data_IF_435335952288
#
_entry.id   IF_435335952288
#
_cell.length_a   1.000
_cell.length_b   1.000
_cell.length_c   1.000
_cell.angle_alpha   90.00
_cell.angle_beta   90.00
_cell.angle_gamma   90.00
#
_symmetry.space_group_name_H-M   'P 1'
#
loop_
_entity.id
_entity.type
_entity.pdbx_description
1 polymer ?
#
# COMPACT_ATOMS: atom_id res chain seq x y z
N UNK A 1 -3.44 -30.29 -47.83
CA UNK A 1 -4.31 -30.57 -46.73
C UNK A 1 -3.83 -30.94 -45.12
N UNK A 2 -2.79 -31.52 -45.51
CA UNK A 2 -2.14 -32.31 -44.41
C UNK A 2 -1.21 -31.49 -43.55
N UNK A 3 -0.55 -30.64 -44.46
CA UNK A 3 0.85 -30.09 -43.99
C UNK A 3 0.49 -28.28 -43.98
N UNK A 4 -1.44 -27.76 -44.16
CA UNK A 4 -1.22 -26.92 -43.42
C UNK A 4 -1.89 -26.83 -41.61
N UNK A 5 -2.55 -27.89 -41.29
CA UNK A 5 -2.77 -28.55 -39.87
C UNK A 5 -1.62 -28.35 -39.19
N UNK A 6 -0.39 -29.14 -39.39
CA UNK A 6 0.79 -28.72 -38.44
C UNK A 6 0.94 -27.83 -38.46
N UNK A 7 1.69 -26.84 -39.59
CA UNK A 7 1.87 -25.59 -39.17
C UNK A 7 0.82 -24.47 -38.35
N UNK A 8 -0.21 -24.81 -38.09
CA UNK A 8 -1.20 -24.47 -37.58
C UNK A 8 -1.35 -24.67 -35.94
N UNK A 9 -0.88 -26.03 -35.68
CA UNK A 9 -0.45 -26.24 -34.54
C UNK A 9 0.66 -26.20 -33.66
N UNK A 10 1.51 -26.25 -34.76
CA UNK A 10 3.25 -25.06 -34.22
C UNK A 10 2.66 -23.92 -33.88
N UNK A 11 2.14 -22.84 -34.55
CA UNK A 11 2.15 -21.50 -34.32
C UNK A 11 1.32 -21.47 -32.86
N UNK A 12 0.32 -21.89 -32.71
CA UNK A 12 -0.61 -22.29 -31.76
C UNK A 12 0.17 -22.31 -30.07
N UNK A 13 1.06 -23.33 -30.18
CA UNK A 13 1.86 -23.84 -29.20
C UNK A 13 3.28 -22.73 -29.04
N UNK A 14 3.65 -22.28 -30.06
CA UNK A 14 4.30 -20.98 -30.10
C UNK A 14 4.12 -20.12 -29.48
N UNK A 15 3.24 -19.42 -29.35
CA UNK A 15 1.94 -18.34 -29.49
C UNK A 15 1.46 -18.57 -27.99
N UNK A 16 0.74 -19.89 -27.45
CA UNK A 16 0.76 -19.99 -26.45
C UNK A 16 1.85 -20.08 -25.45
N UNK A 17 3.28 -20.53 -25.22
CA UNK A 17 4.64 -20.47 -24.49
C UNK A 17 5.06 -19.36 -24.59
N UNK A 18 4.92 -18.10 -25.66
CA UNK A 18 5.09 -16.90 -25.85
C UNK A 18 4.07 -16.63 -24.20
N UNK A 19 3.33 -16.85 -24.77
CA UNK A 19 2.33 -15.90 -23.61
C UNK A 19 2.04 -16.44 -22.06
N UNK A 20 2.59 -17.38 -22.13
CA UNK A 20 2.79 -18.20 -20.42
C UNK A 20 4.35 -17.85 -20.26
N UNK A 21 5.15 -17.67 -21.13
CA UNK A 21 6.56 -17.00 -20.51
C UNK A 21 6.53 -15.39 -20.35
N UNK A 22 5.71 -14.71 -20.87
CA UNK A 22 5.11 -13.45 -20.87
C UNK A 22 4.38 -13.05 -19.41
N UNK A 23 2.99 -13.80 -18.94
CA UNK A 23 2.59 -14.00 -17.84
C UNK A 23 3.69 -13.90 -16.63
N UNK A 24 4.64 -15.09 -16.94
CA UNK A 24 5.20 -15.04 -15.82
C UNK A 24 5.92 -14.07 -15.77
N UNK A 25 6.65 -13.76 -16.61
CA UNK A 25 7.53 -12.65 -16.71
C UNK A 25 7.10 -11.20 -15.85
N UNK A 26 5.84 -11.05 -16.49
CA UNK A 26 4.97 -9.77 -16.06
C UNK A 26 4.52 -9.89 -14.12
N UNK A 27 4.25 -11.41 -14.12
CA UNK A 27 4.09 -11.67 -12.44
C UNK A 27 5.40 -11.36 -11.67
N UNK A 28 6.52 -11.98 -12.09
CA UNK A 28 7.78 -11.51 -11.43
C UNK A 28 8.11 -10.19 -10.88
N UNK A 29 7.83 -9.57 -12.33
CA UNK A 29 8.02 -7.98 -12.51
C UNK A 29 7.35 -7.70 -11.53
N UNK A 30 6.05 -7.75 -11.39
CA UNK A 30 5.31 -6.61 -10.60
C UNK A 30 5.30 -7.03 -8.75
N UNK A 31 5.67 -8.46 -8.80
CA UNK A 31 6.44 -8.52 -7.62
C UNK A 31 7.53 -7.96 -7.19
N UNK A 32 8.35 -7.90 -7.85
CA UNK A 32 9.77 -7.03 -7.56
C UNK A 32 9.29 -5.78 -7.60
N UNK A 33 8.69 -5.17 -8.55
CA UNK A 33 7.99 -3.47 -7.83
C UNK A 33 7.25 -3.10 -6.81
N UNK A 34 6.24 -4.26 -6.09
CA UNK A 34 5.86 -4.56 -5.23
C UNK A 34 6.72 -4.36 -3.82
N UNK A 35 7.89 -5.62 -3.99
CA UNK A 35 8.76 -5.75 -2.90
C UNK A 35 9.83 -4.49 -3.15
N UNK A 36 9.87 -4.10 -4.00
CA UNK A 36 11.15 -3.04 -3.94
C UNK A 36 10.64 -1.71 -3.14
N UNK A 37 9.00 -1.88 -2.81
CA UNK A 37 8.54 -0.19 -2.45
C UNK A 37 8.60 -0.24 -0.73
N UNK A 38 8.92 -1.77 -0.64
CA UNK A 38 8.89 -2.07 1.45
C UNK A 38 10.15 -1.99 1.20
N UNK A 39 11.28 -2.52 0.65
CA UNK A 39 12.46 -2.91 0.81
C UNK A 39 13.33 -1.50 0.86
N UNK A 40 13.23 -0.85 -0.34
CA UNK A 40 14.01 0.70 -0.14
C UNK A 40 13.79 1.67 0.99
N UNK A 41 12.41 1.89 1.49
CA UNK A 41 12.11 2.45 2.89
C UNK A 41 13.04 1.84 3.99
N UNK A 42 12.74 0.46 3.76
CA UNK A 42 13.54 -0.35 4.73
C UNK A 42 15.10 0.03 5.23
N UNK A 43 15.99 0.27 3.82
CA UNK A 43 17.31 0.21 3.65
C UNK A 43 17.53 1.77 4.20
N UNK A 44 16.77 2.70 3.49
CA UNK A 44 17.14 4.28 3.60
C UNK A 44 16.74 4.63 5.62
N UNK A 45 15.63 4.13 5.93
CA UNK A 45 15.05 4.38 6.87
C UNK A 45 16.24 4.59 8.50
N UNK A 46 16.98 3.42 8.18
CA UNK A 46 18.31 3.53 9.56
C UNK A 46 18.80 4.59 9.37
N UNK A 47 19.45 4.75 8.36
CA UNK A 47 20.68 5.93 8.40
C UNK A 47 19.53 7.43 8.73
N UNK A 48 18.06 7.41 7.37
CA UNK A 48 17.81 8.93 7.50
C UNK A 48 17.07 9.05 9.12
N UNK A 49 16.72 8.08 9.92
CA UNK A 49 15.90 8.65 11.26
C UNK A 49 17.33 8.67 12.19
N UNK A 50 18.32 8.27 12.04
CA UNK A 50 19.86 8.94 12.87
C UNK A 50 19.91 10.13 12.93
N UNK A 51 19.73 10.87 11.59
CA UNK A 51 20.56 12.02 10.68
C UNK A 51 19.44 12.96 10.79
N UNK A 52 17.81 12.56 11.24
CA UNK A 52 16.49 13.46 10.60
C UNK A 52 16.37 13.49 11.96
N UNK A 53 16.87 12.76 12.73
CA UNK A 53 16.01 12.51 14.39
C UNK A 53 14.01 12.31 14.29
N UNK A 54 13.27 12.08 15.20
CA UNK A 54 11.75 12.17 14.80
C UNK A 54 11.16 13.50 14.58
N UNK A 55 11.41 14.47 14.94
CA UNK A 55 10.89 15.57 14.58
C UNK A 55 11.07 15.60 13.04
N UNK A 56 12.34 15.40 12.22
CA UNK A 56 12.72 15.50 10.64
C UNK A 56 11.55 14.71 10.06
N UNK A 57 11.44 13.68 10.28
CA UNK A 57 10.79 12.04 9.83
C UNK A 57 9.61 12.55 9.93
N UNK A 58 9.06 13.17 11.23
CA UNK A 58 7.67 13.84 11.38
C UNK A 58 6.81 14.12 10.59
N UNK A 59 7.67 15.34 10.18
CA UNK A 59 7.66 16.41 8.71
C UNK A 59 7.49 16.38 7.73
N UNK A 60 8.11 15.45 7.54
CA UNK A 60 8.23 14.82 5.77
C UNK A 60 7.06 13.72 5.55
N UNK A 61 7.09 12.49 7.10
CA UNK A 61 5.06 11.38 6.89
C UNK A 61 4.09 12.40 7.32
N UNK A 62 4.06 13.29 7.40
CA UNK A 62 2.96 14.20 7.89
C UNK A 62 2.78 15.42 6.71
N UNK A 63 3.56 15.90 6.08
CA UNK A 63 3.63 16.71 4.49
C UNK A 63 2.97 15.47 3.75
N UNK A 64 3.97 13.77 3.44
CA UNK A 64 3.08 13.15 3.01
C UNK A 64 1.87 12.57 3.09
N UNK A 65 1.98 12.30 4.38
CA UNK A 65 0.34 11.93 4.29
C UNK A 65 -0.80 13.05 3.93
N UNK A 66 -0.39 14.47 3.91
CA UNK A 66 -1.39 15.43 3.79
C UNK A 66 -1.45 15.59 2.06
N UNK A 67 -0.42 15.34 1.16
CA UNK A 67 -0.50 15.50 -0.03
C UNK A 67 -0.65 14.14 -0.71
N UNK A 68 -1.00 13.03 0.22
CA UNK A 68 -1.44 11.69 -0.57
C UNK A 68 -3.30 12.20 -0.67
N UNK A 69 -3.94 12.88 0.30
CA UNK A 69 -4.95 13.54 0.28
C UNK A 69 -5.57 13.96 -0.72
N UNK A 70 -4.32 15.42 -1.06
CA UNK A 70 -4.84 15.69 -2.61
C UNK A 70 -4.55 15.05 -3.52
N UNK A 71 -3.56 14.43 -3.39
CA UNK A 71 -3.30 13.01 -4.97
C UNK A 71 -4.43 11.97 -4.87
N UNK A 72 -4.97 11.78 -3.74
CA UNK A 72 -6.41 11.15 -4.21
C UNK A 72 -7.28 11.77 -4.60
N UNK A 73 -7.52 13.26 -4.66
CA UNK A 73 -8.93 13.81 -5.11
C UNK A 73 -7.97 14.59 -6.75
N UNK A 74 -7.40 14.72 -7.17
CA UNK A 74 -6.61 14.89 -8.24
C UNK A 74 -6.32 13.43 -9.13
N UNK A 75 -5.79 12.61 -8.85
CA UNK A 75 -6.46 10.86 -9.67
C UNK A 75 -7.60 10.54 -9.60
N UNK A 76 -8.66 10.69 -8.55
CA UNK A 76 -10.06 10.53 -8.97
C UNK A 76 -10.51 8.81 -8.92
N UNK A 77 -9.71 8.31 -8.59
CA UNK A 77 -9.91 6.78 -8.69
C UNK A 77 -8.71 6.39 -10.50
N UNK A 78 -8.87 7.09 -10.68
CA UNK A 78 -8.26 6.84 -12.62
C UNK A 78 -6.99 5.71 -12.41
N UNK A 79 -6.07 5.64 -11.39
CA UNK A 79 -5.31 4.61 -11.25
C UNK A 79 -5.98 3.25 -11.38
N UNK A 80 -6.51 3.15 -10.77
CA UNK A 80 -7.38 1.43 -10.38
C UNK A 80 -8.51 1.46 -12.20
N UNK A 81 -9.37 2.08 -12.38
CA UNK A 81 -9.79 2.47 -13.38
C UNK A 81 -9.45 2.53 -15.14
N UNK A 82 -8.06 2.89 -14.76
CA UNK A 82 -7.61 3.35 -15.83
C UNK A 82 -6.95 2.19 -16.52
N UNK A 83 -6.71 0.95 -15.30
CA UNK A 83 -5.82 -0.07 -16.15
C UNK A 83 -6.75 -1.15 -16.66
N UNK A 84 -8.10 -1.25 -16.67
CA UNK A 84 -9.44 -1.76 -16.58
C UNK A 84 -9.88 -1.46 -17.87
N UNK A 85 -10.03 0.28 -18.36
CA UNK A 85 -10.49 1.10 -19.51
C UNK A 85 -9.34 0.60 -20.38
N UNK A 86 -7.97 0.82 -20.47
CA UNK A 86 -6.62 0.68 -21.18
C UNK A 86 -7.11 -0.98 -21.88
N UNK A 87 -7.05 -1.37 -20.79
CA UNK A 87 -7.02 -3.08 -21.12
C UNK A 87 -8.00 -4.05 -21.86
N UNK A 88 -9.34 -3.19 -22.13
CA UNK A 88 -10.14 -3.05 -22.77
C UNK A 88 -10.16 -2.69 -24.43
N UNK A 89 -9.37 -1.62 -24.55
CA UNK A 89 -9.40 -1.09 -25.69
C UNK A 89 -7.61 -1.50 -26.27
N UNK A 90 -6.94 -2.31 -25.52
CA UNK A 90 -5.80 -2.27 -26.14
C UNK A 90 -5.24 -2.68 -27.75
N UNK A 91 -6.08 -3.11 -28.39
CA UNK A 91 -5.93 -3.89 -29.31
C UNK A 91 -5.81 -2.68 -30.46
N UNK A 92 -6.60 -1.98 -30.27
CA UNK A 92 -7.18 -0.44 -31.22
C UNK A 92 -6.10 0.59 -30.52
N UNK A 93 -5.44 1.11 -31.19
CA UNK A 93 -4.73 2.35 -31.00
C UNK A 93 -5.08 3.69 -30.83
N UNK A 94 -6.23 3.77 -32.10
CA UNK A 94 -7.02 4.91 -31.71
C UNK A 94 -7.83 5.20 -30.62
N UNK A 95 -8.84 4.45 -30.61
CA UNK A 95 -9.58 4.08 -28.94
C UNK A 95 -8.91 4.20 -27.51
N UNK A 96 -7.31 3.24 -27.79
CA UNK A 96 -6.66 3.31 -26.63
C UNK A 96 -6.37 5.00 -26.56
N UNK A 97 -5.95 5.92 -27.55
CA UNK A 97 -5.51 7.03 -27.48
C UNK A 97 -6.68 8.08 -27.02
N UNK A 98 -7.77 7.54 -27.64
CA UNK A 98 -8.96 8.06 -27.08
C UNK A 98 -9.44 8.40 -25.58
N UNK A 99 -8.94 7.29 -25.29
CA UNK A 99 -9.88 7.17 -23.63
C UNK A 99 -8.12 7.17 -22.80
N UNK A 100 -7.29 7.55 -23.70
CA UNK A 100 -6.34 7.89 -22.38
C UNK A 100 -6.58 9.48 -22.56
N UNK A 101 -6.85 10.24 -23.64
CA UNK A 101 -7.01 11.31 -23.66
C UNK A 101 -8.02 11.64 -22.75
N UNK A 102 -9.37 11.26 -22.53
CA UNK A 102 -10.36 11.28 -21.71
C UNK A 102 -9.96 11.51 -20.66
N UNK A 103 -9.13 10.61 -19.91
CA UNK A 103 -9.57 10.40 -18.63
C UNK A 103 -7.37 11.15 -18.25
N UNK A 104 -6.59 11.23 -19.16
CA UNK A 104 -5.83 12.71 -18.52
C UNK A 104 -6.45 13.85 -18.42
N UNK A 105 -7.50 14.05 -19.33
CA UNK A 105 -8.22 15.32 -19.29
C UNK A 105 -9.22 15.31 -17.92
N UNK A 106 -9.82 14.35 -17.40
CA UNK A 106 -10.03 14.20 -16.37
C UNK A 106 -9.06 14.61 -14.84
N UNK A 107 -8.05 13.93 -15.42
CA UNK A 107 -6.79 14.30 -14.03
C UNK A 107 -6.46 15.48 -14.14
N UNK A 108 -6.21 16.28 -15.07
CA UNK A 108 -5.18 17.47 -15.47
C UNK A 108 -6.90 18.49 -14.56
N UNK A 109 -8.28 18.65 -14.76
CA UNK A 109 -9.38 19.07 -14.59
C UNK A 109 -8.84 18.70 -12.70
N UNK A 110 -8.74 17.87 -12.66
CA UNK A 110 -9.20 17.33 -10.83
C UNK A 110 -7.80 17.97 -10.43
N UNK A 111 -7.12 17.95 -10.79
CA UNK A 111 -5.41 18.23 -10.30
C UNK A 111 -5.43 19.96 -10.26
N UNK A 112 -6.20 20.58 -11.18
CA UNK A 112 -6.20 21.95 -11.19
C UNK A 112 -7.07 22.64 -9.97
N UNK A 113 -7.81 21.67 -9.83
CA UNK A 113 -8.86 21.96 -8.27
C UNK A 113 -7.96 21.60 -6.98
N UNK A 114 -7.59 20.52 -6.90
CA UNK A 114 -6.61 19.74 -6.08
C UNK A 114 -5.58 20.99 -5.83
N UNK A 115 -4.61 21.44 -6.83
CA UNK A 115 -4.13 22.54 -6.72
C UNK A 115 -4.38 23.76 -5.69
N UNK A 116 -5.20 24.08 -6.38
CA UNK A 116 -6.15 26.02 -6.09
C UNK A 116 -6.82 25.18 -4.60
N UNK A 117 -7.46 24.57 -4.26
CA UNK A 117 -7.79 24.07 -2.93
C UNK A 117 -6.47 23.94 -1.49
N UNK A 118 -5.34 22.84 -2.18
CA UNK A 118 -4.05 22.95 -1.80
C UNK A 118 -3.39 24.34 -1.71
N UNK A 119 -3.80 25.41 -2.61
CA UNK A 119 -2.93 26.62 -2.63
C UNK A 119 -3.36 27.40 -1.55
N UNK A 120 -4.96 27.65 -1.02
CA UNK A 120 -5.94 27.83 -0.42
C UNK A 120 -5.50 27.48 1.21
N UNK A 121 -4.99 26.29 1.34
CA UNK A 121 -5.03 25.61 2.85
C UNK A 121 -3.10 25.50 2.87
N UNK A 122 -2.49 26.18 2.09
CA UNK A 122 -1.24 26.47 2.58
C UNK A 122 -1.30 27.99 2.88
N UNK A 123 -2.18 28.39 2.30
CA UNK A 123 -1.93 29.97 2.88
C UNK A 123 -2.97 30.36 3.96
N UNK A 124 -3.56 29.42 4.85
CA UNK A 124 -4.61 29.42 5.83
C UNK A 124 -4.45 28.87 6.95
N UNK A 125 -3.89 27.44 6.53
CA UNK A 125 -3.29 26.71 7.78
C UNK A 125 -1.76 26.68 7.99
N UNK A 126 -2.05 27.51 9.34
CA UNK A 126 -0.63 27.70 9.91
C UNK A 126 0.39 26.62 9.96
N UNK A 127 0.08 25.49 10.30
CA UNK A 127 0.87 24.00 10.15
C UNK A 127 1.45 23.81 8.97
N UNK A 128 0.49 24.31 8.23
CA UNK A 128 1.08 24.01 6.68
C UNK A 128 1.94 25.38 6.43
N UNK A 129 1.60 26.35 6.87
CA UNK A 129 2.42 27.74 6.11
C UNK A 129 3.75 27.66 6.69
N UNK A 130 3.69 26.96 7.80
CA UNK A 130 5.27 26.97 8.82
C UNK A 130 6.11 25.83 8.06
N UNK A 131 5.74 25.08 7.04
CA UNK A 131 6.54 24.24 6.57
C UNK A 131 6.39 24.57 5.17
N UNK A 132 6.23 25.69 4.94
CA UNK A 132 5.69 26.22 3.12
C UNK A 132 6.66 24.81 2.20
N UNK A 133 7.78 25.35 2.45
CA UNK A 133 9.43 24.40 0.79
C UNK A 133 8.86 23.02 0.97
N UNK A 134 8.67 22.28 2.07
CA UNK A 134 8.35 21.38 2.04
C UNK A 134 6.97 20.70 1.43
N UNK A 135 6.48 21.61 1.79
CA UNK A 135 4.67 21.28 1.29
C UNK A 135 5.14 21.65 -0.23
N UNK A 136 5.22 22.91 -0.97
CA UNK A 136 5.93 22.86 -2.06
C UNK A 136 6.51 21.53 -2.89
N UNK A 137 7.21 21.42 -2.06
CA UNK A 137 8.16 20.24 -2.77
C UNK A 137 6.87 19.01 -3.02
N UNK A 138 6.71 18.79 -1.57
CA UNK A 138 6.25 17.44 -1.58
C UNK A 138 4.82 17.77 -2.78
N UNK A 139 3.97 18.47 -3.08
CA UNK A 139 2.76 19.06 -4.06
C UNK A 139 3.18 18.35 -5.23
N UNK A 140 4.56 18.45 -5.91
CA UNK A 140 5.05 17.99 -7.14
C UNK A 140 4.78 16.60 -7.28
N UNK A 141 4.35 15.53 -6.23
CA UNK A 141 3.99 14.27 -6.42
C UNK A 141 2.83 14.08 -7.12
N UNK A 142 1.64 14.99 -7.01
CA UNK A 142 0.48 15.24 -7.59
C UNK A 142 0.10 15.23 -8.91
N UNK A 143 1.28 16.26 -9.46
CA UNK A 143 2.04 16.62 -10.84
C UNK A 143 2.51 15.38 -11.65
N UNK A 144 3.69 14.91 -10.95
CA UNK A 144 4.36 13.16 -11.71
C UNK A 144 3.26 11.82 -11.38
N UNK A 145 2.50 11.99 -10.76
CA UNK A 145 1.49 11.14 -11.20
C UNK A 145 0.37 10.70 -11.72
N UNK A 146 -0.03 12.69 -12.42
CA UNK A 146 -0.81 12.59 -13.28
C UNK A 146 -0.89 12.55 -14.71
N UNK A 147 1.03 13.13 -14.62
CA UNK A 147 1.67 13.06 -16.42
C UNK A 147 2.00 11.40 -16.35
N UNK A 148 2.34 10.62 -15.08
CA UNK A 148 2.99 9.44 -15.61
C UNK A 148 2.02 8.21 -16.03
N UNK A 149 1.07 8.37 -15.83
CA UNK A 149 -0.02 7.43 -16.84
C UNK A 149 0.21 5.91 -16.44
N UNK A 150 0.79 5.46 -15.43
CA UNK A 150 1.29 4.43 -15.17
C UNK A 150 0.59 3.30 -15.22
N UNK A 151 -0.82 3.77 -15.00
CA UNK A 151 -2.52 2.97 -15.45
C UNK A 151 -2.57 2.02 -16.85
N UNK A 152 -1.54 3.09 -17.73
CA UNK A 152 -1.71 2.50 -19.09
C UNK A 152 -0.71 1.90 -19.41
N UNK A 153 0.08 1.66 -18.86
CA UNK A 153 1.10 1.13 -19.08
C UNK A 153 0.73 -0.57 -18.20
N UNK A 154 0.10 -0.64 -16.78
CA UNK A 154 -0.37 -1.77 -16.36
C UNK A 154 -1.42 -2.34 -17.18
N UNK A 155 -2.13 -1.61 -17.77
CA UNK A 155 -3.36 -2.18 -18.55
C UNK A 155 -2.55 -2.59 -19.82
N UNK A 156 -1.84 -2.27 -20.29
CA UNK A 156 -0.88 -2.93 -21.69
C UNK A 156 0.03 -4.01 -21.07
N UNK A 157 0.45 -4.16 -19.84
CA UNK A 157 0.92 -5.56 -19.20
C UNK A 157 2.60 -4.97 -19.44
N UNK A 158 2.76 -3.78 -19.23
CA UNK A 158 4.06 -3.40 -19.70
C UNK A 158 5.02 -3.18 -17.94
N UNK A 159 5.01 -4.70 -17.45
CA UNK A 159 5.22 -4.64 -15.95
C UNK A 159 6.97 -4.53 -15.66
N UNK A 160 7.84 -5.11 -17.16
CA UNK A 160 9.36 -5.11 -17.21
C UNK A 160 9.61 -3.70 -17.24
N UNK A 161 9.29 -2.81 -18.21
CA UNK A 161 9.45 -1.44 -18.13
C UNK A 161 9.01 -0.38 -17.03
N UNK A 162 8.21 -0.47 -16.55
CA UNK A 162 7.99 -0.02 -15.54
C UNK A 162 8.13 -0.36 -13.92
N UNK A 163 8.73 -1.39 -14.06
CA UNK A 163 9.69 -2.09 -12.84
C UNK A 163 10.97 -1.84 -12.92
N UNK A 164 11.78 -2.08 -14.13
CA UNK A 164 13.24 -1.43 -14.31
C UNK A 164 13.48 -0.25 -14.17
N UNK A 165 12.29 0.67 -14.44
CA UNK A 165 12.58 1.88 -14.74
C UNK A 165 12.55 2.80 -13.25
N UNK A 166 11.70 2.16 -12.52
CA UNK A 166 11.36 2.73 -11.28
C UNK A 166 12.13 2.23 -9.73
N UNK A 167 13.00 0.97 -9.93
CA UNK A 167 13.78 0.25 -9.27
C UNK A 167 15.06 0.84 -9.57
N UNK A 168 15.76 1.60 -11.14
CA UNK A 168 16.56 2.51 -11.14
C UNK A 168 16.30 3.74 -10.37
N UNK A 169 15.51 4.46 -10.44
CA UNK A 169 15.09 5.82 -9.68
C UNK A 169 15.30 5.63 -7.82
N UNK A 170 14.76 4.44 -7.62
CA UNK A 170 14.69 4.11 -6.21
C UNK A 170 16.13 4.08 -5.90
N UNK A 171 17.19 3.09 -6.39
CA UNK A 171 18.42 3.14 -6.19
C UNK A 171 19.09 4.28 -6.67
N UNK A 172 19.14 4.91 -7.30
CA UNK A 172 19.92 6.44 -7.42
C UNK A 172 18.83 7.57 -6.03
N UNK A 173 17.77 7.43 -5.55
CA UNK A 173 17.37 8.30 -4.73
C UNK A 173 17.86 7.55 -3.26
N UNK A 174 18.18 6.47 -3.40
CA UNK A 174 19.69 5.74 -2.29
C UNK A 174 20.21 6.20 -1.61
N UNK A 175 20.97 6.21 -3.24
CA UNK A 175 22.56 6.90 -2.81
C UNK A 175 22.78 8.54 -3.10
N UNK A 176 22.53 8.99 -3.27
CA UNK A 176 21.85 10.69 -3.33
C UNK A 176 21.25 10.37 -1.73
N UNK A 177 20.63 10.14 -1.03
CA UNK A 177 19.84 10.15 -0.02
C UNK A 177 21.25 10.10 1.02
N UNK A 178 22.03 8.86 1.18
CA UNK A 178 23.42 8.93 1.51
C UNK A 178 24.63 9.86 1.49
N UNK A 179 24.28 10.49 0.17
CA UNK A 179 25.34 11.66 0.28
C UNK A 179 24.70 13.29 0.50
N UNK A 180 23.56 13.17 0.31
CA UNK A 180 22.69 14.84 0.39
C UNK A 180 22.45 14.98 2.17
N UNK A 181 21.68 13.40 2.72
CA UNK A 181 21.11 14.11 4.01
C UNK A 181 22.38 13.58 4.71
N UNK A 182 22.23 14.72 5.66
CA UNK A 182 23.52 15.05 6.57
C UNK A 182 23.05 15.49 7.53
N UNK A 183 22.03 16.20 8.09
CA UNK A 183 21.97 17.42 8.76
C UNK A 183 20.46 17.48 9.22
N UNK A 184 20.27 17.68 10.54
CA UNK A 184 18.48 17.91 11.23
C UNK A 184 17.48 18.59 10.40
N UNK A 185 18.19 19.45 9.64
CA UNK A 185 17.92 20.22 8.60
C UNK A 185 17.33 19.81 6.84
N UNK A 186 18.01 18.92 7.34
CA UNK A 186 17.85 18.61 5.95
C UNK A 186 16.99 17.50 5.28
N UNK A 187 15.78 17.29 6.21
CA UNK A 187 13.95 17.01 5.95
C UNK A 187 13.66 17.34 4.66
N UNK A 188 13.78 18.56 4.31
CA UNK A 188 12.92 19.22 2.93
C UNK A 188 13.65 18.39 1.58
N UNK A 189 15.47 18.13 1.71
CA UNK A 189 15.80 17.73 0.81
C UNK A 189 15.80 16.32 0.84
N UNK A 190 15.27 15.25 2.18
CA UNK A 190 14.44 13.85 2.05
C UNK A 190 13.61 14.02 1.78
N UNK A 191 12.59 15.32 1.97
CA UNK A 191 11.10 14.76 1.33
C UNK A 191 11.14 15.18 -0.18
N UNK A 192 12.01 15.58 -0.98
CA UNK A 192 12.68 15.71 -2.49
C UNK A 192 12.89 14.54 -2.94
N UNK A 193 13.77 13.74 -1.66
CA UNK A 193 14.36 12.18 -2.54
C UNK A 193 13.32 11.79 -1.89
N UNK A 194 12.52 11.63 -1.23
CA UNK A 194 11.10 10.54 -1.54
C UNK A 194 10.57 10.67 -2.67
N UNK A 195 10.24 11.90 -3.02
CA UNK A 195 9.39 11.88 -4.86
C UNK A 195 10.11 11.46 -5.74
N UNK A 196 11.52 11.65 -5.48
CA UNK A 196 12.31 10.71 -6.58
C UNK A 196 12.38 9.47 -6.84
N UNK A 197 12.48 8.94 -5.59
CA UNK A 197 12.14 7.58 -5.46
C UNK A 197 10.99 7.54 -5.85
N UNK A 198 9.86 7.30 -5.71
CA UNK A 198 8.45 7.23 -5.64
C UNK A 198 7.66 7.46 -6.93
N UNK A 199 7.79 8.79 -7.65
CA UNK A 199 7.30 9.28 -8.63
C UNK A 199 8.12 9.93 -9.72
N UNK A 200 9.12 10.55 -9.44
CA UNK A 200 10.17 11.54 -10.77
C UNK A 200 10.19 10.32 -11.98
N UNK A 201 10.10 9.07 -11.65
CA UNK A 201 10.90 8.10 -12.54
C UNK A 201 9.03 8.27 -13.88
N UNK A 202 7.92 8.86 -13.44
CA UNK A 202 7.15 9.01 -14.09
C UNK A 202 7.01 9.76 -15.38
N UNK A 203 8.04 10.71 -14.96
CA UNK A 203 8.58 11.51 -16.33
C UNK A 203 8.91 10.37 -17.83
N UNK A 204 9.72 9.66 -17.90
CA UNK A 204 10.02 8.57 -18.41
C UNK A 204 8.78 7.99 -19.23
N UNK A 205 7.85 7.82 -18.06
CA UNK A 205 6.68 7.47 -18.49
C UNK A 205 6.10 8.15 -19.66
N UNK A 206 5.55 9.24 -19.57
CA UNK A 206 5.47 10.39 -20.03
C UNK A 206 5.82 10.50 -21.73
N UNK A 207 7.02 10.79 -21.53
CA UNK A 207 7.83 10.67 -23.07
C UNK A 207 7.84 9.52 -23.58
N UNK A 208 7.76 8.28 -22.80
CA UNK A 208 7.88 6.66 -24.09
C UNK A 208 6.00 6.34 -24.32
N UNK A 209 5.34 7.42 -23.78
CA UNK A 209 3.83 7.19 -23.71
C UNK A 209 3.77 6.80 -25.45
N UNK A 210 4.39 7.82 -26.14
CA UNK A 210 4.15 8.18 -27.69
C UNK A 210 4.46 6.82 -28.83
N UNK A 211 4.96 5.98 -27.94
CA UNK A 211 5.17 4.34 -28.76
C UNK A 211 3.54 3.80 -28.19
N UNK A 212 2.88 4.35 -27.65
CA UNK A 212 1.77 3.31 -27.39
C UNK A 212 0.29 3.79 -27.65
N UNK A 213 0.43 5.40 -27.67
CA UNK A 213 -0.85 6.29 -28.27
C UNK A 213 -0.15 7.25 -29.05
N UNK A 214 -1.21 8.33 -30.19
CA UNK A 214 -1.05 9.03 -30.70
C UNK A 214 -1.38 9.78 -29.61
N UNK A 215 -0.49 11.07 -29.91
CA UNK A 215 -0.22 12.02 -29.05
C UNK A 215 -1.45 13.30 -29.70
N UNK A 216 -1.35 13.01 -30.97
CA UNK A 216 -2.23 14.32 -31.81
C UNK A 216 -3.80 13.97 -31.33
N UNK A 217 -4.57 15.20 -31.38
CA UNK A 217 -5.96 15.00 -30.82
C UNK A 217 -6.42 14.09 -31.80
N UNK A 218 -7.72 12.81 -31.33
CA UNK A 218 -8.01 11.95 -32.33
C UNK A 218 -9.45 12.36 -32.31
N UNK A 219 -9.96 13.16 -31.56
CA UNK A 219 -11.25 13.56 -31.91
C UNK A 219 -12.29 12.86 -31.20
N UNK A 220 -13.88 12.98 -31.84
CA UNK A 220 -14.82 12.51 -30.98
C UNK A 220 -14.80 11.92 -29.10
N UNK A 221 -14.25 12.82 -28.54
CA UNK A 221 -14.45 12.75 -27.38
C UNK A 221 -15.76 12.27 -26.28
N UNK A 222 -16.01 11.33 -25.56
CA UNK A 222 -17.10 11.39 -24.84
C UNK A 222 -16.38 11.06 -23.24
N UNK A 223 -15.90 12.32 -22.84
CA UNK A 223 -15.48 12.60 -21.33
C UNK A 223 -16.54 11.67 -20.41
N UNK A 224 -17.59 11.95 -20.41
CA UNK A 224 -18.80 12.07 -19.47
C UNK A 224 -19.56 10.22 -19.49
N UNK A 225 -19.05 9.34 -20.36
CA UNK A 225 -18.93 7.92 -20.14
C UNK A 225 -17.62 6.88 -19.16
N UNK A 226 -17.19 8.31 -18.64
CA UNK A 226 -15.83 7.60 -17.58
C UNK A 226 -16.59 7.93 -16.24
N UNK A 227 -17.48 9.03 -15.66
CA UNK A 227 -17.37 9.67 -14.67
C UNK A 227 -18.10 8.70 -13.54
N UNK A 228 -18.72 8.20 -14.21
CA UNK A 228 -19.49 6.99 -13.43
C UNK A 228 -19.00 6.15 -12.49
N UNK A 229 -17.78 5.42 -13.33
CA UNK A 229 -16.99 4.46 -13.15
C UNK A 229 -15.81 5.13 -12.62
N UNK A 230 -15.24 6.09 -12.34
CA UNK A 230 -14.02 6.95 -12.01
C UNK A 230 -14.77 6.98 -10.22
N UNK A 231 -16.04 7.62 -10.29
CA UNK A 231 -16.28 8.01 -8.96
C UNK A 231 -16.28 6.70 -8.37
N UNK A 232 -16.89 5.58 -8.67
CA UNK A 232 -16.99 4.19 -8.07
C UNK A 232 -15.33 3.97 -7.45
N UNK A 233 -14.29 3.83 -8.02
CA UNK A 233 -13.03 3.55 -8.08
C UNK A 233 -12.60 4.40 -6.79
N UNK A 234 -13.29 5.86 -7.31
CA UNK A 234 -12.67 7.23 -6.00
C UNK A 234 -13.20 6.83 -4.99
N UNK A 235 -14.47 6.33 -4.64
CA UNK A 235 -14.87 6.31 -3.46
C UNK A 235 -14.32 5.48 -2.78
N UNK A 236 -14.09 3.85 -3.10
CA UNK A 236 -13.09 2.42 -3.13
C UNK A 236 -11.52 3.47 -2.24
N UNK A 237 -11.11 4.10 -3.03
CA UNK A 237 -9.62 4.73 -3.01
C UNK A 237 -9.72 5.71 -1.75
N UNK A 238 -10.93 6.89 -1.59
CA UNK A 238 -11.08 7.27 -0.32
C UNK A 238 -10.30 6.82 0.81
N UNK A 239 -11.92 5.19 0.43
CA UNK A 239 -11.81 4.82 1.79
C UNK A 239 -10.49 4.52 2.20
N UNK A 240 -9.87 4.05 1.18
CA UNK A 240 -8.63 2.77 1.58
C UNK A 240 -7.10 4.44 2.50
N UNK A 241 -6.96 5.14 1.28
CA UNK A 241 -6.56 6.41 1.78
C UNK A 241 -6.91 6.99 2.84
N UNK A 242 -7.95 7.41 3.14
CA UNK A 242 -8.42 8.10 4.29
C UNK A 242 -7.90 7.04 5.51
N UNK A 243 -7.97 5.70 5.83
CA UNK A 243 -8.01 4.57 6.95
C UNK A 243 -6.24 4.63 7.09
N UNK A 244 -5.27 4.80 5.87
CA UNK A 244 -4.28 4.21 5.75
C UNK A 244 -3.35 5.76 6.42
N UNK A 245 -3.67 6.66 6.39
CA UNK A 245 -3.29 7.77 6.69
C UNK A 245 -3.73 9.09 7.67
N UNK A 246 -5.03 8.79 8.22
CA UNK A 246 -5.99 9.52 9.32
C UNK A 246 -5.15 9.67 10.57
N UNK A 247 -4.47 8.08 10.55
CA UNK A 247 -3.37 8.82 12.37
C UNK A 247 -2.65 9.27 11.95
N UNK A 248 -1.55 9.36 11.15
CA UNK A 248 -0.70 10.68 10.63
C UNK A 248 -1.17 11.99 10.87
N UNK A 249 -2.18 12.08 9.96
CA UNK A 249 -2.67 13.70 9.57
C UNK A 249 -3.40 13.85 10.85
N UNK A 250 -4.26 13.46 11.65
CA UNK A 250 -4.38 13.97 13.16
C UNK A 250 -3.30 14.36 14.11
N UNK A 251 -2.81 13.21 14.40
CA UNK A 251 -1.32 13.21 15.20
C UNK A 251 -0.40 14.95 14.70
N UNK A 252 -0.27 14.89 13.13
CA UNK A 252 0.30 16.34 13.00
C UNK A 252 -0.16 17.12 13.13
N UNK A 253 -1.62 17.39 13.07
CA UNK A 253 -2.62 18.69 13.46
C UNK A 253 -2.59 18.62 14.62
N UNK A 254 -2.86 17.39 16.01
CA UNK A 254 -3.32 17.52 17.15
C UNK A 254 -1.80 18.03 18.05
N UNK A 255 -0.82 17.17 17.49
CA UNK A 255 0.35 17.01 18.46
C UNK A 255 1.80 17.77 17.77
N UNK A 256 2.91 17.29 18.01
CA UNK A 256 4.15 17.56 17.55
C UNK A 256 4.46 16.54 16.24
N UNK A 257 5.26 17.33 15.47
CA UNK A 257 5.76 16.20 14.07
C UNK A 257 7.10 15.23 14.91
N UNK A 258 7.31 15.32 16.23
CA UNK A 258 8.06 14.09 16.79
C UNK A 258 7.37 12.94 17.46
N UNK A 259 5.72 13.48 17.59
CA UNK A 259 5.14 12.75 18.01
C UNK A 259 4.44 11.63 16.66
N UNK A 260 4.52 12.18 15.57
CA UNK A 260 4.18 11.65 14.20
C UNK A 260 5.70 10.83 14.03
N UNK A 261 6.68 11.57 14.12
CA UNK A 261 7.96 10.84 13.83
C UNK A 261 7.73 9.21 14.87
N UNK A 262 7.55 9.37 15.85
CA UNK A 262 7.28 7.75 16.69
C UNK A 262 6.61 7.51 16.42
N UNK A 263 5.12 7.67 15.90
CA UNK A 263 4.15 6.77 15.36
C UNK A 263 4.56 6.02 13.66
N UNK A 264 5.08 7.00 13.19
CA UNK A 264 5.83 6.45 11.30
C UNK A 264 6.96 5.25 11.76
N UNK A 265 7.52 5.73 12.73
CA UNK A 265 8.76 4.80 12.86
C UNK A 265 8.06 3.00 13.19
N UNK A 266 7.61 3.15 14.32
CA UNK A 266 5.93 2.04 14.82
C UNK A 266 5.82 1.13 13.72
N UNK A 267 4.61 2.37 12.83
CA UNK A 267 3.90 1.80 11.54
C UNK A 267 5.08 1.05 10.58
N UNK A 268 6.06 1.58 10.13
CA UNK A 268 7.51 1.23 9.68
C UNK A 268 7.93 0.08 9.57
N UNK A 269 8.05 -0.39 11.08
CA UNK A 269 8.09 -1.75 11.23
C UNK A 269 6.97 -2.64 10.92
N UNK A 270 5.84 -1.78 11.64
CA UNK A 270 4.86 -2.94 11.06
C UNK A 270 4.62 -3.67 9.71
N UNK A 271 4.63 -2.73 8.76
CA UNK A 271 4.23 -2.67 7.39
C UNK A 271 5.35 -3.74 6.47
N UNK A 272 6.79 -3.94 7.05
CA UNK A 272 7.58 -4.72 6.91
C UNK A 272 7.13 -5.97 7.12
N UNK A 273 6.71 -6.43 8.52
CA UNK A 273 6.60 -7.15 9.14
C UNK A 273 4.98 -7.92 8.39
N UNK A 274 4.25 -7.27 8.21
CA UNK A 274 2.77 -6.88 7.25
C UNK A 274 2.75 -8.15 6.11
N UNK A 275 3.79 -7.31 5.49
CA UNK A 275 4.39 -7.77 4.10
C UNK A 275 4.61 -9.23 3.90
N UNK A 276 5.24 -9.79 4.90
CA UNK A 276 5.23 -11.47 5.21
C UNK A 276 4.47 -11.72 5.61
N UNK A 277 3.54 -11.42 6.33
CA UNK A 277 2.19 -12.25 7.30
C UNK A 277 1.02 -12.42 5.64
N UNK A 278 0.91 -11.43 5.27
CA UNK A 278 0.21 -11.33 3.70
C UNK A 278 0.68 -11.87 2.50
N UNK A 279 1.81 -12.09 2.44
CA UNK A 279 2.65 -12.92 1.20
C UNK A 279 1.54 -13.75 0.39
N UNK A 280 1.12 -14.66 1.71
CA UNK A 280 0.19 -16.11 1.36
C UNK A 280 -1.57 -15.96 0.39
N UNK A 281 -2.10 -14.16 0.86
CA UNK A 281 -2.63 -14.14 -0.11
C UNK A 281 -2.90 -13.81 -1.36
N UNK A 282 -2.14 -13.33 -1.78
CA UNK A 282 -1.51 -12.94 -3.12
C UNK A 282 -1.52 -14.34 -4.17
N UNK A 283 -1.61 -15.66 -3.91
CA UNK A 283 -1.20 -16.34 -4.33
C UNK A 283 -2.46 -17.40 -4.36
N UNK A 284 -3.05 -16.96 -2.99
CA UNK A 284 -4.59 -17.98 -2.48
C UNK A 284 -5.66 -17.40 -3.57
N UNK A 285 -5.92 -15.82 -3.96
CA UNK A 285 -6.75 -15.59 -4.63
C UNK A 285 -7.26 -15.85 -5.74
N UNK A 286 -6.30 -16.38 -6.88
CA UNK A 286 -6.97 -16.95 -8.20
C UNK A 286 -7.30 -18.50 -7.96
N UNK A 287 -7.15 -19.47 -6.67
CA UNK A 287 -7.56 -20.93 -6.87
C UNK A 287 -8.55 -20.49 -5.66
N UNK A 288 -9.06 -19.55 -5.28
CA UNK A 288 -10.21 -19.69 -3.81
C UNK A 288 -11.22 -19.08 -5.53
N UNK A 289 -11.09 -18.31 -5.82
CA UNK A 289 -12.18 -18.12 -6.77
C UNK A 289 -12.30 -19.18 -8.04
N UNK A 290 -11.30 -20.14 -8.44
CA UNK A 290 -11.54 -20.97 -9.45
C UNK A 290 -12.39 -22.14 -8.44
N UNK A 291 -12.25 -22.54 -7.07
CA UNK A 291 -12.79 -23.36 -6.70
C UNK A 291 -14.56 -23.24 -6.30
N UNK A 292 -14.54 -22.21 -6.08
CA UNK A 292 -15.84 -21.29 -5.65
C UNK A 292 -16.68 -21.41 -6.81
N UNK A 293 -16.41 -21.19 -8.36
CA UNK A 293 -17.00 -21.33 -9.78
C UNK A 293 -16.75 -21.90 -10.06
N UNK A 294 -16.42 -23.20 -9.92
CA UNK A 294 -16.65 -24.83 -10.27
C UNK A 294 -16.98 -25.33 -8.94
N UNK A 295 -17.91 -25.14 -8.15
CA UNK A 295 -18.27 -26.00 -6.81
C UNK A 295 -17.52 -26.72 -5.93
N UNK A 296 -16.53 -26.06 -5.96
CA UNK A 296 -15.33 -27.53 -4.92
C UNK A 296 -15.64 -26.41 -3.46
N UNK A 297 -16.63 -26.75 -2.98
CA UNK A 297 -16.45 -25.75 -1.44
C UNK A 297 -15.51 -26.92 -0.53
N UNK A 298 -15.30 -27.80 -0.68
CA UNK A 298 -14.48 -28.79 0.55
C UNK A 298 -13.08 -28.28 0.24
N UNK A 299 -12.60 -27.97 -1.11
CA UNK A 299 -11.19 -27.48 -1.63
C UNK A 299 -11.22 -26.00 -1.05
N UNK A 300 -12.11 -25.26 -1.24
CA UNK A 300 -12.28 -23.95 -1.25
C UNK A 300 -12.11 -23.39 0.65
N UNK A 301 -12.58 -24.28 0.98
CA UNK A 301 -12.18 -24.63 2.79
C UNK A 301 -11.61 -24.63 3.39
N UNK A 302 -10.63 -26.25 2.77
CA UNK A 302 -9.17 -26.55 2.90
C UNK A 302 -8.39 -25.30 2.59
N UNK A 303 -8.29 -24.99 2.16
CA UNK A 303 -7.21 -23.94 1.77
C UNK A 303 -7.47 -22.63 2.57
N UNK A 304 -8.80 -22.04 2.91
CA UNK A 304 -8.99 -21.16 3.98
C UNK A 304 -8.65 -21.23 5.06
N UNK A 305 -8.70 -22.63 5.64
CA UNK A 305 -8.35 -23.26 6.86
C UNK A 305 -6.73 -23.07 6.72
N UNK A 306 -5.96 -23.73 6.02
CA UNK A 306 -4.45 -23.53 5.91
C UNK A 306 -3.92 -22.19 5.74
N UNK A 307 -4.85 -20.91 4.87
CA UNK A 307 -4.13 -19.65 5.22
C UNK A 307 -4.74 -19.05 6.06
N UNK A 308 -5.56 -19.50 7.33
CA UNK A 308 -5.77 -18.98 8.20
C UNK A 308 -4.54 -19.28 9.57
N UNK A 309 -4.36 -20.54 9.47
CA UNK A 309 -3.11 -21.45 10.10
C UNK A 309 -1.77 -20.98 9.80
N UNK A 310 -1.63 -20.39 8.77
CA UNK A 310 -0.61 -20.05 8.27
C UNK A 310 -0.40 -18.58 8.69
N UNK A 311 -1.51 -17.49 8.93
CA UNK A 311 -1.48 -16.75 9.44
C UNK A 311 -1.59 -16.89 11.28
N UNK A 312 -1.87 -17.62 11.54
CA UNK A 312 -1.48 -17.50 12.96
C UNK A 312 -0.36 -18.14 13.41
N UNK A 313 0.34 -18.75 12.20
CA UNK A 313 1.70 -19.81 13.01
C UNK A 313 2.86 -18.66 12.59
N UNK A 314 2.46 -17.64 11.61
CA UNK A 314 3.48 -15.91 11.26
C UNK A 314 3.45 -15.22 12.06
N UNK A 315 1.99 -14.70 12.31
CA UNK A 315 1.87 -13.67 12.64
C UNK A 315 2.20 -13.31 14.41
N UNK A 316 1.08 -14.85 14.65
CA UNK A 316 1.75 -14.58 16.38
C UNK A 316 2.99 -14.70 16.81
N UNK A 317 4.03 -15.54 16.69
CA UNK A 317 5.44 -15.56 17.01
C UNK A 317 6.01 -14.19 16.69
N UNK A 318 5.72 -13.38 15.28
CA UNK A 318 6.60 -12.23 15.22
C UNK A 318 5.40 -10.79 15.85
N UNK A 319 4.69 -10.97 16.37
CA UNK A 319 3.69 -9.86 16.69
C UNK A 319 4.57 -10.06 18.41
N UNK A 320 4.55 -11.21 19.45
CA UNK A 320 5.08 -11.41 20.55
C UNK A 320 6.42 -10.94 20.48
N UNK A 321 7.43 -11.40 19.71
CA UNK A 321 8.55 -11.12 19.59
C UNK A 321 8.64 -9.65 19.15
N UNK A 322 8.17 -8.83 18.37
CA UNK A 322 8.04 -7.31 18.64
C UNK A 322 7.57 -6.60 19.63
N UNK A 323 6.83 -7.24 20.36
CA UNK A 323 6.21 -6.41 22.03
C UNK A 323 7.01 -6.94 22.91
N UNK A 324 7.83 -7.73 22.96
CA UNK A 324 8.78 -8.39 23.79
C UNK A 324 10.29 -7.20 23.34
N UNK A 325 10.58 -7.42 22.57
CA UNK A 325 11.98 -6.67 22.12
C UNK A 325 12.14 -5.27 21.10
N UNK A 326 10.42 -4.70 21.40
CA UNK A 326 9.77 -3.51 21.11
C UNK A 326 11.49 -2.26 21.01
N UNK A 327 12.20 -2.08 22.22
CA UNK A 327 13.21 -1.14 22.53
C UNK A 327 14.03 -1.48 21.88
N UNK A 328 14.50 -3.00 21.65
CA UNK A 328 15.77 -3.59 20.67
C UNK A 328 15.85 -3.34 18.86
N UNK A 329 14.22 -3.75 18.94
CA UNK A 329 13.81 -3.19 17.20
C UNK A 329 13.44 -1.89 16.56
N UNK A 330 13.12 -0.92 18.20
CA UNK A 330 13.02 0.39 17.22
C UNK A 330 14.31 1.07 17.69
N UNK A 331 15.18 0.88 18.76
CA UNK A 331 16.97 1.43 18.34
C UNK A 331 17.77 0.80 17.36
N UNK A 332 17.02 -0.28 17.08
CA UNK A 332 18.28 -1.32 15.78
C UNK A 332 17.98 -0.52 14.30
N UNK A 333 16.64 -0.37 14.51
CA UNK A 333 15.93 0.51 13.13
C UNK A 333 15.66 2.17 13.19
N UNK A 334 15.74 2.48 14.76
CA UNK A 334 15.10 4.11 14.19
C UNK A 334 16.55 4.89 15.02
N UNK A 335 16.98 4.20 15.94
CA UNK A 335 18.39 4.69 17.05
C UNK A 335 17.23 4.90 18.30
N UNK A 336 18.44 5.79 18.88
CA UNK A 336 17.86 6.00 20.56
C UNK A 336 17.02 6.72 20.80
N UNK A 337 17.14 8.25 19.52
CA UNK A 337 16.38 9.17 20.08
C UNK A 337 14.48 8.69 19.37
N UNK A 338 14.20 7.92 18.83
CA UNK A 338 13.04 7.42 19.16
C UNK A 338 12.31 6.33 20.09
N UNK A 339 12.86 6.45 21.53
CA UNK A 339 12.35 5.77 22.58
C UNK A 339 10.81 5.96 22.74
N UNK A 340 10.38 7.11 22.32
CA UNK A 340 8.73 7.06 22.13
C UNK A 340 8.30 6.63 21.76
N UNK A 341 9.10 5.73 20.32
CA UNK A 341 8.00 5.03 19.52
C UNK A 341 8.02 3.49 20.13
N UNK A 342 8.56 3.09 21.17
CA UNK A 342 8.61 1.67 21.72
C UNK A 342 7.04 1.34 21.94
N UNK A 343 6.31 2.23 23.07
CA UNK A 343 5.14 1.89 23.38
C UNK A 343 4.00 1.83 21.94
N UNK A 344 4.21 2.71 21.14
CA UNK A 344 3.41 2.68 20.25
C UNK A 344 3.67 1.52 19.63
N UNK A 345 4.80 0.81 19.32
CA UNK A 345 5.08 -0.42 18.54
C UNK A 345 4.71 -1.14 19.41
N UNK A 346 4.71 -1.85 20.74
CA UNK A 346 3.71 -2.84 21.40
C UNK A 346 2.57 -2.44 21.04
N UNK A 347 1.67 -1.81 21.22
CA UNK A 347 0.34 -1.52 20.92
C UNK A 347 -0.02 -1.98 19.44
N UNK A 348 0.67 -1.91 18.09
CA UNK A 348 0.38 -1.52 16.85
C UNK A 348 0.98 -2.80 16.39
N UNK A 349 1.76 -4.00 17.06
CA UNK A 349 1.94 -5.03 17.00
C UNK A 349 0.69 -6.24 16.51
N UNK A 350 0.02 -6.02 17.32
CA UNK A 350 -1.01 -7.31 17.42
C UNK A 350 -2.44 -6.91 15.93
N UNK A 351 -2.25 -5.83 15.65
CA UNK A 351 -1.99 -5.54 14.06
C UNK A 351 -1.90 -6.45 13.20
N UNK A 352 -0.80 -7.02 13.16
CA UNK A 352 0.05 -7.84 12.22
C UNK A 352 -1.31 -9.03 11.90
N UNK A 353 -1.78 -9.43 13.00
CA UNK A 353 -2.31 -10.75 13.40
C UNK A 353 -3.68 -10.24 13.03
N UNK A 354 -4.77 -9.06 13.05
CA UNK A 354 -6.11 -8.73 12.68
C UNK A 354 -5.68 -8.68 11.45
N UNK A 355 -5.13 -7.45 10.84
CA UNK A 355 -4.85 -7.33 9.58
C UNK A 355 -4.40 -9.10 8.12
N UNK A 356 -3.47 -9.72 8.72
CA UNK A 356 -2.97 -11.03 8.31
C UNK A 356 -4.27 -11.86 8.06
N UNK A 357 -5.10 -12.18 9.09
CA UNK A 357 -6.65 -12.38 9.70
C UNK A 357 -7.93 -11.94 8.11
N UNK A 358 -8.14 -10.55 8.53
CA UNK A 358 -9.08 -10.23 7.98
C UNK A 358 -8.67 -10.05 5.93
N UNK A 359 -7.23 -9.87 5.67
CA UNK A 359 -6.91 -10.09 4.52
C UNK A 359 -7.18 -11.37 3.71
N UNK A 360 -7.20 -12.72 4.77
CA UNK A 360 -7.36 -14.27 4.54
C UNK A 360 -9.06 -13.68 4.30
N UNK A 361 -9.86 -13.46 5.30
CA UNK A 361 -11.55 -13.12 5.32
C UNK A 361 -11.88 -12.86 4.74
N UNK A 362 -11.55 -11.24 4.23
CA UNK A 362 -12.42 -10.37 3.54
C UNK A 362 -11.44 -10.44 2.13
N UNK A 363 -10.31 -10.82 1.70
CA UNK A 363 -10.27 -10.88 -0.17
C UNK A 363 -10.15 -12.25 -0.57
N UNK A 364 -9.20 -13.50 0.33
CA UNK A 364 -9.89 -14.57 0.07
C UNK A 364 -10.45 -15.42 0.16
N UNK A 365 -11.70 -15.07 0.80
CA UNK A 365 -13.18 -15.68 1.44
C UNK A 365 -14.20 -15.07 0.72
N UNK A 366 -14.60 -13.51 1.42
CA UNK A 366 -15.76 -12.54 0.85
C UNK A 366 -15.61 -12.25 -0.62
N UNK A 367 -14.77 -11.62 -1.16
CA UNK A 367 -14.34 -11.49 -2.48
C UNK A 367 -15.30 -12.82 -3.56
N UNK A 368 -14.35 -14.23 -3.25
CA UNK A 368 -15.15 -15.16 -4.41
C UNK A 368 -16.26 -15.43 -4.22
N UNK A 369 -16.76 -15.07 -2.80
CA UNK A 369 -18.33 -15.84 -2.11
C UNK A 369 -19.10 -14.59 -2.93
N UNK A 370 -18.84 -13.86 -3.82
CA UNK A 370 -19.44 -12.41 -4.15
C UNK A 370 -19.90 -11.83 -2.70
N UNK A 371 -19.29 -11.46 -1.93
CA UNK A 371 -19.60 -10.29 -0.53
C UNK A 371 -18.71 -9.72 -0.55
N UNK A 372 -18.39 -9.07 -1.80
CA UNK A 372 -17.54 -7.79 -1.12
C UNK A 372 -17.96 -6.54 -0.70
N UNK A 373 -19.21 -6.16 -0.25
CA UNK A 373 -19.90 -5.13 0.15
C UNK A 373 -19.34 -5.55 1.76
N UNK A 374 -19.35 -6.44 2.42
CA UNK A 374 -19.07 -7.00 3.58
C UNK A 374 -17.66 -6.56 4.26
N UNK A 375 -16.85 -6.99 3.30
CA UNK A 375 -15.38 -5.74 3.08
C UNK A 375 -15.32 -4.56 3.22
N UNK A 376 -16.05 -4.38 2.32
CA UNK A 376 -15.74 -2.67 2.44
C UNK A 376 -16.88 -1.91 3.72
N UNK A 377 -17.74 -2.35 3.74
CA UNK A 377 -18.76 -1.87 4.86
C UNK A 377 -17.66 -2.45 6.49
N UNK A 378 -16.94 -3.75 6.27
CA UNK A 378 -15.95 -4.03 7.76
C UNK A 378 -14.94 -2.65 7.85
N UNK A 379 -14.63 -2.05 6.14
CA UNK A 379 -13.26 -1.18 6.46
C UNK A 379 -13.76 0.29 6.60
N UNK A 380 -15.65 0.80 6.40
CA UNK A 380 -15.66 1.76 6.63
C UNK A 380 -16.18 1.64 8.19
N UNK A 381 -16.40 0.80 9.17
CA UNK A 381 -16.51 0.33 10.57
C UNK A 381 -15.59 0.73 10.97
N UNK A 382 -14.02 0.46 10.70
CA UNK A 382 -12.94 0.51 10.86
C UNK A 382 -12.18 2.20 11.08
N UNK A 383 -12.61 2.83 10.00
CA UNK A 383 -11.94 4.18 9.60
C UNK A 383 -13.05 4.80 10.81
N UNK A 384 -14.53 4.74 10.70
CA UNK A 384 -15.12 5.26 11.49
C UNK A 384 -14.77 5.41 13.22
N UNK A 385 -14.25 4.13 13.71
CA UNK A 385 -14.15 3.72 15.11
C UNK A 385 -12.39 4.20 15.41
N UNK A 386 -11.69 4.20 14.51
CA UNK A 386 -10.32 4.85 14.36
C UNK A 386 -10.56 6.14 14.21
N UNK A 387 -11.33 7.28 13.47
CA UNK A 387 -11.46 8.20 13.63
C UNK A 387 -12.00 8.72 14.72
N UNK A 388 -12.96 7.90 15.64
CA UNK A 388 -13.30 8.48 17.22
C UNK A 388 -12.61 8.14 17.96
N UNK A 389 -11.47 7.38 18.08
CA UNK A 389 -10.48 6.86 18.71
C UNK A 389 -9.70 8.12 18.66
N UNK A 390 -9.06 8.16 17.66
CA UNK A 390 -7.98 9.22 17.20
C UNK A 390 -8.58 10.58 17.91
N UNK A 391 -9.68 10.85 17.74
CA UNK A 391 -9.83 12.41 18.01
C UNK A 391 -10.43 11.90 19.69
N UNK A 392 -10.56 11.27 20.50
CA UNK A 392 -10.34 11.48 22.13
C UNK A 392 -9.20 10.75 22.46
N UNK A 393 -8.24 9.60 21.82
CA UNK A 393 -6.82 9.72 22.22
C UNK A 393 -5.46 10.13 21.84
N UNK A 394 -5.53 10.58 20.82
CA UNK A 394 -4.65 11.38 20.73
C UNK A 394 -4.04 12.92 21.52
N UNK A 395 -5.07 13.34 21.42
CA UNK A 395 -5.29 14.88 22.65
C UNK A 395 -4.50 14.10 23.88
N UNK A 396 -5.03 12.77 24.37
CA UNK A 396 -4.38 13.19 25.77
C UNK A 396 -3.06 12.11 25.52
N UNK A 397 -2.83 11.52 24.80
CA UNK A 397 -1.57 10.11 24.59
C UNK A 397 -0.82 10.12 23.21
N UNK A 398 -1.09 11.19 22.45
CA UNK A 398 -0.60 11.81 21.48
C UNK A 398 -0.09 10.08 20.30
N UNK A 399 0.94 10.08 19.92
CA UNK A 399 1.35 8.79 19.06
C UNK A 399 0.93 7.28 19.96
N UNK A 400 0.95 7.01 21.32
CA UNK A 400 0.39 5.48 21.90
C UNK A 400 -1.34 5.74 21.80
N UNK A 401 -1.77 6.99 22.09
CA UNK A 401 -3.52 7.26 21.13
C UNK A 401 -3.59 7.10 19.41
N UNK A 402 -3.12 6.71 18.66
CA UNK A 402 -3.23 6.82 17.25
C UNK A 402 -3.13 5.12 17.54
N UNK A 403 -1.60 4.54 18.26
CA UNK A 403 -1.61 3.08 17.76
C UNK A 403 -2.60 2.50 18.39
N UNK A 404 -3.62 2.92 19.37
CA UNK A 404 -4.63 2.22 20.12
C UNK A 404 -5.55 2.59 19.06
N UNK A 405 -6.11 3.17 18.66
CA UNK A 405 -6.80 3.94 17.81
C UNK A 405 -6.88 2.87 16.62
N UNK A 406 -5.33 2.66 15.59
CA UNK A 406 -5.65 1.65 14.82
C UNK A 406 -5.77 0.29 15.61
N UNK A 407 -5.18 -0.08 16.61
CA UNK A 407 -5.17 -1.19 16.61
C UNK A 407 -6.95 -1.89 17.25
N UNK A 408 -7.64 -1.01 17.94
CA UNK A 408 -9.12 -1.57 17.67
C UNK A 408 -9.96 -1.43 16.83
N UNK A 409 -9.58 -0.38 15.48
CA UNK A 409 -9.92 -0.29 14.21
C UNK A 409 -9.47 -1.43 13.61
N UNK A 410 -8.65 -1.86 13.45
CA UNK A 410 -8.51 -3.66 12.94
C UNK A 410 -9.29 -5.04 13.76
N UNK A 411 -8.98 -4.56 15.17
CA UNK A 411 -10.22 -5.47 16.20
C UNK A 411 -11.24 -5.30 15.35
N UNK A 412 -12.35 -4.40 15.14
CA UNK A 412 -13.67 -3.98 14.58
C UNK A 412 -13.41 -4.41 13.47
N UNK A 413 -12.47 -4.21 12.40
CA UNK A 413 -12.75 -5.09 10.50
C UNK A 413 -12.81 -6.52 10.75
N UNK A 414 -12.11 -6.91 11.96
CA UNK A 414 -11.97 -8.38 12.25
C UNK A 414 -13.39 -8.92 12.18
N UNK A 415 -13.58 -8.77 13.31
CA UNK A 415 -14.90 -8.83 14.06
C UNK A 415 -16.09 -8.93 13.43
N UNK A 416 -16.45 -8.22 12.41
CA UNK A 416 -17.45 -7.37 11.05
C UNK A 416 -17.09 -8.84 10.51
N UNK A 417 -15.89 -9.66 9.82
CA UNK A 417 -15.65 -10.11 8.75
C UNK A 417 -15.69 -11.75 9.59
N UNK A 418 -15.50 -11.83 10.55
CA UNK A 418 -16.08 -13.24 11.30
C UNK A 418 -17.73 -13.44 11.63
N UNK A 419 -17.94 -12.50 11.99
CA UNK A 419 -19.46 -12.20 12.25
C UNK A 419 -20.29 -12.61 10.66
N UNK A 420 -19.63 -12.03 9.49
CA UNK A 420 -20.02 -12.93 8.79
C UNK A 420 -19.72 -13.96 7.53
N UNK A 421 -18.58 -14.62 8.40
CA UNK A 421 -18.28 -15.84 7.65
C UNK A 421 -18.56 -16.65 8.99
N UNK A 422 -19.06 -16.57 10.28
CA UNK A 422 -18.95 -17.31 11.30
C UNK A 422 -18.96 -19.07 10.92
N UNK A 423 -19.77 -19.35 9.84
CA UNK A 423 -20.36 -20.73 9.96
C UNK A 423 -19.36 -21.88 8.96
N UNK A 424 -17.94 -20.48 8.58
CA UNK A 424 -16.55 -21.25 7.89
C UNK A 424 -15.87 -21.21 8.74
N UNK A 425 -15.79 -19.93 9.55
CA UNK A 425 -14.64 -19.39 10.06
C UNK A 425 -14.57 -20.08 11.44
N UNK A 426 -15.54 -20.43 12.43
CA UNK A 426 -15.76 -21.13 13.66
C UNK A 426 -14.93 -22.20 13.65
N UNK A 427 -15.21 -23.03 12.67
CA UNK A 427 -14.68 -24.86 12.28
C UNK A 427 -13.39 -24.42 11.74
N UNK A 428 -12.87 -23.60 10.85
CA UNK A 428 -11.37 -23.56 10.89
C UNK A 428 -10.45 -22.68 11.92
N UNK A 429 -11.14 -21.78 13.19
CA UNK A 429 -10.74 -21.77 14.53
C UNK A 429 -10.63 -22.78 15.46
N UNK A 430 -11.14 -23.43 15.40
CA UNK A 430 -11.65 -24.92 16.17
C UNK A 430 -10.36 -26.34 15.85
N UNK A 431 -10.00 -26.19 14.52
CA UNK A 431 -8.77 -27.44 13.87
C UNK A 431 -7.48 -26.51 13.82
N UNK A 432 -7.11 -25.61 14.44
CA UNK A 432 -5.87 -24.63 14.48
C UNK A 432 -5.57 -25.50 15.53
N UNK A 433 -3.92 -25.92 14.77
CA UNK A 433 -3.05 -26.86 15.83
C UNK A 433 -2.60 -25.77 17.10
N UNK A 434 -3.35 -24.72 17.77
CA UNK A 434 -2.87 -23.94 18.72
C UNK A 434 -1.92 -24.48 19.84
N UNK A 435 -1.83 -25.82 20.59
CA UNK A 435 -0.16 -26.13 20.66
C UNK A 435 0.68 -25.82 20.33
N UNK A 436 0.54 -26.24 19.43
CA UNK A 436 1.95 -25.81 17.98
C UNK A 436 2.53 -24.54 18.31
N UNK A 437 1.52 -24.26 18.14
CA UNK A 437 2.02 -22.14 18.19
C UNK A 437 2.07 -22.06 19.39
N UNK A 438 1.45 -22.42 20.38
CA UNK A 438 1.97 -21.85 21.81
C UNK A 438 3.56 -22.28 21.60
N UNK A 439 3.76 -23.60 21.61
CA UNK A 439 5.07 -24.05 21.72
C UNK A 439 6.07 -23.06 21.30
N UNK A 440 5.91 -22.90 19.55
CA UNK A 440 6.51 -22.03 19.33
C UNK A 440 7.07 -20.74 19.59
N UNK A 441 5.95 -20.18 20.31
CA UNK A 441 5.78 -18.93 20.97
C UNK A 441 6.93 -19.04 22.35
N UNK A 442 6.76 -19.77 23.14
CA UNK A 442 7.35 -20.28 24.64
C UNK A 442 8.94 -20.87 24.01
N UNK A 443 8.74 -21.13 22.94
CA UNK A 443 10.47 -21.90 22.98
C UNK A 443 11.12 -20.33 22.44
N UNK A 444 10.19 -19.60 21.52
CA UNK A 444 11.06 -18.03 20.92
C UNK A 444 11.07 -17.27 22.30
N UNK A 445 10.32 -17.51 22.86
CA UNK A 445 10.42 -16.05 23.87
C UNK A 445 11.53 -16.88 24.94
N UNK A 446 11.84 -17.85 25.70
CA UNK A 446 13.05 -18.74 26.11
C UNK A 446 14.21 -18.45 25.58
N UNK A 447 14.32 -18.77 23.93
CA UNK A 447 15.34 -18.14 23.01
C UNK A 447 15.99 -16.98 23.15
N UNK A 448 14.66 -16.19 23.05
CA UNK A 448 14.97 -14.90 23.08
C UNK A 448 15.37 -14.03 24.52
N UNK A 449 14.98 -14.65 25.35
CA UNK A 449 15.43 -14.13 27.12
C UNK A 449 16.34 -14.47 27.29
N UNK A 450 16.77 -15.89 26.75
CA UNK A 450 18.28 -16.05 27.00
C UNK A 450 19.15 -15.83 26.31
N UNK A 451 19.11 -14.92 25.00
CA UNK A 451 19.90 -14.32 24.04
C UNK A 451 20.37 -12.99 25.12
N UNK A 452 18.90 -12.28 25.14
CA UNK A 452 18.49 -11.09 26.49
C UNK A 452 19.60 -10.95 27.47
N UNK A 453 19.81 -12.14 28.42
CA UNK A 453 20.35 -12.45 29.43
C UNK A 453 21.88 -12.86 29.33
N UNK A 454 22.52 -12.90 28.20
CA UNK A 454 23.81 -13.16 27.78
C UNK A 454 24.07 -11.89 26.96
N UNK A 455 23.52 -10.71 26.58
CA UNK A 455 23.90 -9.75 25.80
C UNK A 455 24.13 -8.73 26.90
#
# INVERSE_FOLDING_TARGET
MFYEKDSQKDNRKITNVKNEKSIKLNFIMNALLTISSFIFPLITFPYVSRVLLPEGTGKVSFATSVITYFSMFAQLGIPTYGIRACAKVRDNKEMLSRTVHELLFINLVMSFFAYGVFGICLLTVPKLRMEKTLFLIMSTTIFFNVIGVEWLYKGLEQYTYITVRSLVFKVIALFVTLCLVRKKSDYVIYGALTIMAASASNILNFINAHKYIQIKPVGNYHVGRHIRSVLIFFAMSCATVIYTNLDTVMLGFMKSDIDVGYYNAAVKIKTVLLGVVTSLGAVLLPRASYYIEHGMHEKFLSIAKKAIEFVFLIATPLMVYFILFAKEGVFFLSGLAYSGSIIPMQIIMPTLLFIGLTNIMGIQMLVPLGKEKIVLYSEIIGAIMDLILNFILIPKMASVGAAFGTLVAEMAVWIVQIVALRSIVLDAYREIHYKSILVAILLGIIISGWVKCMS
#
